data_IF_182191800054
#
_entry.id   IF_182191800054
#
_cell.length_a   1.000
_cell.length_b   1.000
_cell.length_c   1.000
_cell.angle_alpha   90.00
_cell.angle_beta   90.00
_cell.angle_gamma   90.00
#
_symmetry.space_group_name_H-M   'P 1'
#
loop_
_entity.id
_entity.type
_entity.pdbx_description
1 polymer ?
#
# COMPACT_ATOMS: atom_id res chain seq x y z
N UNK A 1 -32.38 14.67 35.05
CA UNK A 1 -31.42 15.08 34.23
C UNK A 1 -31.51 14.24 32.65
N UNK A 2 -31.55 14.84 31.85
CA UNK A 2 -31.55 14.38 30.90
C UNK A 2 -30.52 14.24 29.38
N UNK A 3 -30.30 12.54 29.53
CA UNK A 3 -28.97 12.16 29.21
C UNK A 3 -28.82 12.94 27.46
N UNK A 4 -28.18 13.38 27.38
CA UNK A 4 -27.61 14.37 26.27
C UNK A 4 -27.56 12.88 25.04
N UNK A 5 -28.41 13.03 24.11
CA UNK A 5 -28.44 12.50 22.78
C UNK A 5 -27.05 11.84 22.63
N UNK A 6 -26.56 10.51 23.02
CA UNK A 6 -25.05 10.27 22.41
C UNK A 6 -25.00 10.47 20.66
N UNK A 7 -24.03 10.83 20.54
CA UNK A 7 -23.95 11.15 18.89
C UNK A 7 -23.24 9.36 18.36
N UNK A 8 -24.35 9.26 17.19
CA UNK A 8 -24.35 8.18 16.63
C UNK A 8 -24.09 8.02 15.17
N UNK A 9 -22.77 8.04 14.75
CA UNK A 9 -22.64 7.48 13.31
C UNK A 9 -23.30 6.42 12.46
N UNK A 10 -24.32 6.85 11.66
CA UNK A 10 -24.69 5.87 10.86
C UNK A 10 -23.90 4.75 10.32
N UNK A 11 -22.49 5.45 9.53
CA UNK A 11 -21.90 4.50 8.54
C UNK A 11 -20.78 3.78 9.68
N UNK A 12 -20.59 3.95 10.96
CA UNK A 12 -19.42 3.23 11.69
C UNK A 12 -18.82 1.92 11.27
N UNK A 13 -19.89 1.03 10.50
CA UNK A 13 -19.65 -0.27 10.42
C UNK A 13 -19.04 -0.22 9.35
N UNK A 14 -19.46 0.73 8.36
CA UNK A 14 -18.49 0.64 7.10
C UNK A 14 -17.15 1.30 6.90
N UNK A 15 -16.85 2.39 8.06
CA UNK A 15 -15.81 3.07 8.51
C UNK A 15 -15.10 1.78 8.99
N UNK A 16 -15.53 1.26 9.96
CA UNK A 16 -14.45 0.03 10.44
C UNK A 16 -13.94 -0.83 9.04
N UNK A 17 -15.04 -1.02 8.39
CA UNK A 17 -14.70 -1.92 6.83
C UNK A 17 -13.67 -1.33 6.13
N UNK A 18 -13.82 -0.28 5.86
CA UNK A 18 -12.67 0.41 5.10
C UNK A 18 -11.68 0.81 5.60
N UNK A 19 -11.49 0.50 6.97
CA UNK A 19 -10.35 0.53 7.74
C UNK A 19 -9.32 -0.47 7.69
N UNK A 20 -9.92 -1.50 7.67
CA UNK A 20 -9.86 -3.02 7.77
C UNK A 20 -9.00 -2.81 6.19
N UNK A 21 -9.86 -2.89 5.26
CA UNK A 21 -9.10 -2.64 3.67
C UNK A 21 -8.21 -1.82 3.13
N UNK A 22 -7.73 -0.63 4.18
CA UNK A 22 -6.93 0.04 3.78
C UNK A 22 -5.68 -0.49 4.42
N UNK A 23 -5.70 -1.32 5.89
CA UNK A 23 -4.35 -1.80 6.63
C UNK A 23 -4.44 -3.00 5.30
N UNK A 24 -5.23 -3.88 5.02
CA UNK A 24 -5.30 -4.94 3.91
C UNK A 24 -3.85 -4.32 3.12
N UNK A 25 -4.53 -3.56 2.36
CA UNK A 25 -3.78 -3.00 1.11
C UNK A 25 -2.62 -2.51 1.27
N UNK A 26 -2.48 -1.76 2.62
CA UNK A 26 -0.68 -1.80 2.96
C UNK A 26 -0.59 -2.84 3.49
N UNK A 27 -0.88 -3.94 3.66
CA UNK A 27 -0.26 -5.21 4.02
C UNK A 27 0.29 -5.79 2.79
N UNK A 28 -0.59 -5.39 1.32
CA UNK A 28 -0.04 -6.35 0.01
C UNK A 28 0.79 -5.38 -0.39
N UNK A 29 1.04 -4.47 -0.59
CA UNK A 29 1.77 -3.32 -1.12
C UNK A 29 3.17 -3.34 -0.35
N UNK A 30 3.08 -3.63 0.93
CA UNK A 30 4.74 -4.30 1.74
C UNK A 30 5.22 -5.24 1.21
N UNK A 31 4.30 -6.07 1.23
CA UNK A 31 4.86 -7.67 0.52
C UNK A 31 5.35 -7.51 -1.12
N UNK A 32 4.26 -6.69 -1.87
CA UNK A 32 4.98 -6.56 -3.59
C UNK A 32 6.43 -5.72 -3.12
N UNK A 33 6.78 -4.82 -2.19
CA UNK A 33 7.60 -4.32 -2.00
C UNK A 33 8.74 -5.10 -1.83
N UNK A 34 8.62 -6.01 -1.24
CA UNK A 34 9.38 -7.21 -0.56
C UNK A 34 9.82 -8.15 -1.59
N UNK A 35 8.98 -8.16 -2.63
CA UNK A 35 8.90 -9.13 -3.25
C UNK A 35 9.92 -8.73 -4.62
N UNK A 36 10.01 -6.86 -5.34
CA UNK A 36 10.52 -6.77 -5.93
C UNK A 36 11.85 -6.63 -5.19
N UNK A 37 12.45 -6.44 -4.22
CA UNK A 37 13.53 -6.25 -4.12
C UNK A 37 14.31 -7.48 -3.92
N UNK A 38 13.51 -8.46 -3.67
CA UNK A 38 14.03 -9.99 -3.92
C UNK A 38 14.21 -10.23 -5.48
N UNK A 39 13.72 -9.56 -6.13
CA UNK A 39 13.98 -9.70 -8.07
C UNK A 39 15.02 -8.87 -8.63
N UNK A 40 15.04 -7.58 -7.49
CA UNK A 40 16.38 -7.18 -7.78
C UNK A 40 17.40 -7.42 -7.33
N UNK A 41 17.73 -8.28 -6.62
CA UNK A 41 18.74 -9.04 -5.84
C UNK A 41 19.23 -10.13 -6.62
N UNK A 42 17.87 -10.96 -7.09
CA UNK A 42 18.00 -11.74 -7.93
C UNK A 42 18.78 -11.72 -9.38
N UNK A 43 18.03 -10.74 -10.06
CA UNK A 43 18.67 -10.11 -11.24
C UNK A 43 20.02 -9.52 -11.25
N UNK A 44 20.52 -8.90 -9.67
CA UNK A 44 21.37 -8.45 -9.53
C UNK A 44 22.70 -9.73 -9.98
N UNK A 45 22.54 -10.85 -9.17
CA UNK A 45 23.44 -12.35 -8.70
C UNK A 45 23.07 -12.52 -10.35
N UNK A 46 22.23 -13.03 -11.06
CA UNK A 46 22.42 -13.18 -12.49
C UNK A 46 23.28 -12.25 -13.52
N UNK A 47 22.63 -11.34 -13.14
CA UNK A 47 24.16 -10.55 -13.99
C UNK A 47 25.48 -10.73 -13.71
N UNK A 48 25.65 -10.43 -12.82
CA UNK A 48 27.02 -11.06 -12.35
C UNK A 48 28.01 -12.27 -12.67
N UNK A 49 26.78 -13.62 -13.02
CA UNK A 49 26.76 -14.50 -13.48
C UNK A 49 27.03 -14.55 -14.71
N UNK A 50 26.15 -13.89 -15.47
CA UNK A 50 26.58 -13.77 -16.81
C UNK A 50 28.06 -13.25 -17.29
N UNK A 51 28.28 -11.69 -16.33
CA UNK A 51 29.75 -11.34 -16.82
C UNK A 51 30.93 -12.67 -16.50
N UNK A 52 30.79 -13.02 -14.87
CA UNK A 52 31.81 -14.04 -14.95
C UNK A 52 31.93 -15.15 -16.66
N UNK A 53 30.43 -15.53 -16.46
CA UNK A 53 30.58 -16.66 -17.56
C UNK A 53 30.87 -16.21 -19.02
N UNK A 54 31.28 -14.65 -18.97
CA UNK A 54 31.46 -14.26 -20.66
C UNK A 54 32.87 -14.06 -20.08
N UNK A 55 33.58 -13.56 -19.22
CA UNK A 55 35.00 -13.84 -18.71
C UNK A 55 36.01 -14.67 -19.08
N UNK A 56 34.90 -16.36 -18.62
CA UNK A 56 35.64 -18.00 -18.58
C UNK A 56 35.39 -17.45 -20.14
N UNK A 57 34.75 -17.85 -21.05
CA UNK A 57 34.12 -17.89 -22.35
C UNK A 57 35.51 -17.22 -22.87
N UNK A 58 35.70 -15.84 -22.49
CA UNK A 58 37.21 -14.94 -22.83
C UNK A 58 38.30 -15.67 -23.22
N UNK A 59 38.62 -16.39 -21.65
CA UNK A 59 39.90 -16.93 -21.43
C UNK A 59 40.31 -17.90 -21.67
N UNK A 60 39.16 -18.88 -21.93
CA UNK A 60 39.16 -20.58 -22.49
C UNK A 60 39.62 -20.16 -24.21
N UNK A 61 38.85 -19.27 -24.70
CA UNK A 61 39.15 -18.95 -26.61
C UNK A 61 40.52 -18.00 -26.54
N UNK A 62 41.58 -17.60 -25.70
CA UNK A 62 42.68 -17.14 -25.60
C UNK A 62 44.10 -18.03 -25.39
N UNK A 63 43.79 -19.20 -24.61
CA UNK A 63 44.28 -20.54 -24.23
C UNK A 63 44.75 -21.23 -25.47
N UNK A 64 45.88 -21.44 -25.56
CA UNK A 64 46.70 -22.39 -26.79
C UNK A 64 45.86 -23.70 -27.07
N UNK A 65 45.13 -24.30 -26.14
CA UNK A 65 45.04 -25.68 -26.29
C UNK A 65 43.52 -26.13 -25.22
N UNK A 66 42.66 -25.52 -25.34
CA UNK A 66 41.44 -25.44 -24.82
C UNK A 66 40.81 -27.22 -25.46
N UNK A 67 39.99 -27.79 -25.08
CA UNK A 67 39.59 -28.64 -25.98
C UNK A 67 38.79 -27.94 -26.52
N UNK A 68 38.01 -28.57 -27.68
CA UNK A 68 36.60 -28.15 -28.24
C UNK A 68 35.58 -28.57 -27.45
N UNK A 69 35.52 -29.61 -26.83
CA UNK A 69 34.44 -30.21 -25.90
C UNK A 69 34.12 -28.69 -24.72
N UNK A 70 35.24 -28.17 -24.34
CA UNK A 70 35.29 -27.20 -22.82
C UNK A 70 34.55 -26.03 -23.63
N UNK A 71 34.81 -25.75 -24.92
CA UNK A 71 34.60 -24.44 -25.56
C UNK A 71 32.85 -24.14 -26.00
N UNK A 72 32.42 -25.95 -26.26
CA UNK A 72 30.73 -25.96 -26.51
C UNK A 72 30.40 -25.80 -24.69
N UNK A 73 31.01 -26.71 -23.89
CA UNK A 73 30.05 -26.61 -22.73
C UNK A 73 30.26 -25.42 -22.10
N UNK A 74 31.64 -23.98 -22.01
CA UNK A 74 31.33 -23.03 -21.84
C UNK A 74 30.40 -22.16 -22.55
N UNK A 75 29.85 -22.40 -23.96
CA UNK A 75 29.17 -21.68 -24.57
C UNK A 75 27.81 -21.98 -23.96
N UNK A 76 27.13 -23.69 -23.83
CA UNK A 76 25.92 -23.67 -23.52
C UNK A 76 25.79 -23.39 -22.33
N UNK A 77 26.83 -23.37 -20.95
CA UNK A 77 26.56 -22.41 -20.03
C UNK A 77 26.11 -21.06 -19.84
N UNK A 78 26.94 -20.25 -20.78
CA UNK A 78 26.83 -19.27 -21.03
C UNK A 78 25.36 -19.05 -21.32
N UNK A 79 24.86 -19.71 -22.40
CA UNK A 79 23.79 -19.45 -22.78
C UNK A 79 22.22 -19.30 -21.50
N UNK A 80 22.64 -20.69 -21.02
CA UNK A 80 21.88 -21.26 -19.94
C UNK A 80 21.85 -19.73 -18.36
N UNK A 81 22.78 -18.96 -18.32
CA UNK A 81 22.95 -18.23 -17.54
C UNK A 81 22.31 -16.89 -17.91
N UNK A 82 22.17 -16.67 -19.39
CA UNK A 82 21.93 -15.19 -19.93
C UNK A 82 20.41 -15.90 -20.02
N UNK A 83 19.91 -16.62 -20.65
CA UNK A 83 18.45 -17.35 -20.36
C UNK A 83 17.64 -16.92 -19.08
N UNK A 84 18.43 -17.24 -17.88
CA UNK A 84 18.45 -17.44 -16.57
C UNK A 84 17.66 -16.09 -16.27
N UNK A 85 18.96 -15.12 -16.49
CA UNK A 85 19.39 -13.54 -16.41
C UNK A 85 18.03 -12.89 -17.23
N UNK A 86 17.63 -13.05 -18.26
CA UNK A 86 16.13 -12.47 -19.09
C UNK A 86 14.69 -13.16 -18.54
N UNK A 87 14.53 -14.17 -17.97
CA UNK A 87 13.71 -14.84 -16.96
C UNK A 87 13.72 -13.80 -15.68
N UNK A 88 14.73 -13.55 -15.11
CA UNK A 88 14.57 -13.08 -13.81
C UNK A 88 14.50 -11.08 -14.09
N UNK A 89 14.78 -10.93 -15.04
CA UNK A 89 14.68 -9.83 -15.63
C UNK A 89 12.96 -9.66 -15.70
N UNK A 90 12.23 -10.53 -16.87
CA UNK A 90 10.91 -10.66 -16.90
C UNK A 90 9.92 -10.82 -15.82
N UNK A 91 10.20 -11.18 -14.68
CA UNK A 91 10.16 -11.77 -13.54
C UNK A 91 9.79 -10.18 -12.71
N UNK A 92 10.99 -9.55 -12.45
CA UNK A 92 10.90 -8.04 -11.83
C UNK A 92 10.28 -7.05 -12.37
N UNK A 93 9.96 -7.30 -13.99
CA UNK A 93 8.79 -6.41 -14.24
C UNK A 93 7.51 -6.94 -14.09
N UNK A 94 6.92 -7.68 -13.99
CA UNK A 94 5.91 -8.51 -13.36
C UNK A 94 5.70 -7.81 -11.69
N UNK A 95 6.45 -8.12 -11.32
CA UNK A 95 6.46 -7.75 -9.84
C UNK A 95 6.45 -6.43 -9.69
N UNK A 96 7.08 -5.23 -10.43
CA UNK A 96 7.29 -3.63 -10.47
C UNK A 96 5.75 -2.71 -11.00
N UNK A 97 5.23 -4.15 -12.40
CA UNK A 97 3.62 -3.84 -12.22
C UNK A 97 2.65 -3.68 -11.47
N UNK A 98 3.33 -5.08 -10.56
CA UNK A 98 2.16 -5.62 -9.94
C UNK A 98 2.24 -4.83 -8.10
N UNK A 99 3.32 -4.46 -8.19
CA UNK A 99 3.35 -3.13 -7.17
C UNK A 99 2.65 -2.07 -7.07
N UNK A 100 2.93 -1.39 -8.76
CA UNK A 100 2.30 -0.27 -8.77
C UNK A 100 0.51 -0.36 -9.09
N UNK A 101 0.38 -1.31 -9.13
CA UNK A 101 -1.12 -1.80 -9.19
C UNK A 101 -1.96 -1.70 -7.38
N UNK A 102 -0.65 -2.28 -7.11
CA UNK A 102 -0.90 -2.53 -5.68
C UNK A 102 -1.28 -1.05 -4.42
N UNK A 103 -0.13 -0.02 -4.66
CA UNK A 103 0.24 0.83 -4.69
C UNK A 103 -1.56 1.81 -5.02
N UNK A 104 -2.06 1.67 -6.49
CA UNK A 104 -2.77 2.91 -6.21
C UNK A 104 -4.08 1.98 -5.64
N UNK A 105 -4.10 0.86 -5.56
CA UNK A 105 -5.30 0.26 -4.57
C UNK A 105 -5.30 0.70 -2.90
N UNK A 106 -3.78 0.81 -2.73
CA UNK A 106 -3.87 1.44 -1.35
C UNK A 106 -4.10 2.75 -1.20
N UNK A 107 -3.88 3.56 -1.95
CA UNK A 107 -4.15 5.02 -2.29
C UNK A 107 -5.75 4.91 -2.13
N UNK A 108 -6.52 4.58 -3.33
CA UNK A 108 -8.17 4.18 -3.68
C UNK A 108 -8.49 4.03 -2.03
N UNK A 109 -8.04 2.96 -1.45
CA UNK A 109 -8.41 2.69 -0.13
C UNK A 109 -8.52 3.74 1.21
N UNK A 110 -7.08 4.56 1.33
CA UNK A 110 -6.94 5.58 2.09
C UNK A 110 -7.88 6.77 1.62
N UNK A 111 -7.80 6.76 0.47
CA UNK A 111 -9.10 8.09 0.06
C UNK A 111 -10.94 7.68 0.29
N UNK A 112 -10.90 6.73 0.30
CA UNK A 112 -12.24 5.89 0.99
C UNK A 112 -12.39 6.25 2.37
N UNK A 113 -11.30 5.57 3.28
CA UNK A 113 -11.81 5.81 4.50
C UNK A 113 -11.20 7.38 5.10
N UNK A 114 -10.74 8.20 4.09
CA UNK A 114 -10.52 9.42 4.74
C UNK A 114 -11.94 10.26 4.17
N UNK A 115 -12.66 9.62 3.25
CA UNK A 115 -13.76 10.59 3.05
C UNK A 115 -15.17 10.16 3.96
N UNK A 116 -15.32 9.00 4.58
CA UNK A 116 -15.69 8.66 5.71
C UNK A 116 -15.48 9.44 6.94
N UNK A 117 -14.33 9.06 7.32
CA UNK A 117 -14.14 10.36 8.85
C UNK A 117 -14.01 11.52 8.30
N UNK A 118 -14.27 12.87 7.03
CA UNK A 118 -14.49 14.17 7.15
C UNK A 118 -16.01 13.62 6.95
N UNK A 119 -16.74 12.79 6.86
CA UNK A 119 -18.30 12.59 6.83
C UNK A 119 -18.84 12.57 8.15
N UNK A 120 -18.08 11.94 8.83
CA UNK A 120 -18.35 11.87 10.42
C UNK A 120 -17.88 12.58 11.28
N UNK A 121 -16.80 13.54 11.20
CA UNK A 121 -16.69 14.98 11.37
C UNK A 121 -17.47 15.95 11.26
N UNK A 122 -18.13 16.10 9.82
CA UNK A 122 -19.29 17.14 9.62
C UNK A 122 -20.44 16.14 10.20
N UNK A 123 -20.62 15.53 10.37
CA UNK A 123 -22.09 15.18 11.34
C UNK A 123 -22.01 15.11 12.44
N UNK A 124 -20.67 15.22 13.05
CA UNK A 124 -20.79 15.36 14.98
C UNK A 124 -20.85 17.02 14.86
N UNK A 125 -20.03 17.74 13.97
CA UNK A 125 -20.28 19.56 14.48
C UNK A 125 -21.48 19.40 14.02
N UNK A 126 -22.49 19.02 12.83
CA UNK A 126 -24.12 19.23 13.08
C UNK A 126 -24.50 18.81 14.20
N UNK A 127 -24.68 17.68 14.68
CA UNK A 127 -25.05 17.62 16.19
C UNK A 127 -24.66 18.27 17.25
N UNK A 128 -23.60 18.53 17.48
CA UNK A 128 -23.02 19.25 18.35
C UNK A 128 -23.60 21.14 18.22
N UNK A 129 -23.95 21.38 16.86
CA UNK A 129 -24.64 22.56 16.18
C UNK A 129 -25.82 22.21 16.90
N UNK A 130 -26.58 21.56 16.95
CA UNK A 130 -27.90 21.30 17.16
C UNK A 130 -28.05 20.77 18.35
N UNK A 131 -27.53 20.45 19.52
CA UNK A 131 -27.60 20.28 21.02
C UNK A 131 -27.47 21.64 21.58
N UNK A 132 -26.47 22.74 20.72
CA UNK A 132 -26.15 23.92 21.87
C UNK A 132 -27.03 24.82 21.47
N UNK A 133 -27.98 25.00 20.17
CA UNK A 133 -29.16 25.27 19.72
C UNK A 133 -30.36 25.15 20.80
N UNK A 134 -30.17 23.75 21.23
CA UNK A 134 -31.37 23.36 21.71
C UNK A 134 -31.51 23.46 23.33
N UNK A 135 -29.66 23.62 24.09
CA UNK A 135 -29.62 24.07 25.13
C UNK A 135 -29.75 25.58 25.04
N UNK A 136 -29.40 26.56 24.33
CA UNK A 136 -29.46 27.56 24.47
C UNK A 136 -31.27 28.26 24.11
N UNK A 137 -32.06 27.45 23.92
CA UNK A 137 -33.25 27.75 24.16
C UNK A 137 -33.89 27.49 25.14
N UNK A 138 -33.95 26.41 26.08
CA UNK A 138 -33.98 25.69 27.05
C UNK A 138 -33.45 26.81 28.40
N UNK A 139 -32.38 27.62 27.80
CA UNK A 139 -32.04 28.31 28.94
C UNK A 139 -32.68 29.32 29.14
N UNK A 140 -32.76 29.75 27.29
CA UNK A 140 -33.82 31.09 27.50
C UNK A 140 -35.50 31.07 28.10
N UNK A 141 -36.15 29.71 27.49
CA UNK A 141 -37.38 29.67 28.52
C UNK A 141 -36.82 29.67 29.73
N UNK A 142 -35.70 29.02 30.50
CA UNK A 142 -35.82 29.00 32.09
C UNK A 142 -36.24 30.56 32.43
N UNK A 143 -35.03 31.25 31.62
CA UNK A 143 -34.70 32.79 31.83
C UNK A 143 -36.38 33.64 31.97
N UNK A 144 -36.84 33.23 31.21
CA UNK A 144 -38.10 33.74 30.65
C UNK A 144 -38.61 33.72 32.29
N UNK A 145 -38.75 32.26 32.30
CA UNK A 145 -39.74 31.63 33.59
C UNK A 145 -39.30 32.22 35.01
N UNK A 146 -37.99 32.52 35.24
CA UNK A 146 -37.65 33.29 36.83
C UNK A 146 -38.01 34.65 36.23
N UNK A 147 -37.88 35.41 35.32
CA UNK A 147 -37.79 36.44 35.39
C UNK A 147 -39.41 37.21 35.47
N UNK A 148 -40.79 36.57 35.13
CA UNK A 148 -42.03 36.22 35.18
C UNK A 148 -42.40 36.49 36.67
N UNK A 149 -41.65 35.77 37.51
CA UNK A 149 -42.17 35.55 39.51
C UNK A 149 -41.50 36.90 40.09
N UNK A 150 -41.07 37.33 39.08
CA UNK A 150 -40.11 39.03 40.07
C UNK A 150 -40.82 40.05 39.53
N UNK A 151 -42.01 39.98 38.77
CA UNK A 151 -43.12 41.17 38.62
C UNK A 151 -44.23 40.70 39.12
#
# INVERSE_FOLDING_TARGET
MGQGERFKFRLERVRTVREHAEREAREELAESIRHRLRGEALLAQARQLVASARVSRATAGSGTYAAASELVALQAWLERVEFAAAEAQRELERARRAEEQRKARAIQALQERKALDRLRERRLEQHLRTLRRREALLLDELARRRGGEAA
#
